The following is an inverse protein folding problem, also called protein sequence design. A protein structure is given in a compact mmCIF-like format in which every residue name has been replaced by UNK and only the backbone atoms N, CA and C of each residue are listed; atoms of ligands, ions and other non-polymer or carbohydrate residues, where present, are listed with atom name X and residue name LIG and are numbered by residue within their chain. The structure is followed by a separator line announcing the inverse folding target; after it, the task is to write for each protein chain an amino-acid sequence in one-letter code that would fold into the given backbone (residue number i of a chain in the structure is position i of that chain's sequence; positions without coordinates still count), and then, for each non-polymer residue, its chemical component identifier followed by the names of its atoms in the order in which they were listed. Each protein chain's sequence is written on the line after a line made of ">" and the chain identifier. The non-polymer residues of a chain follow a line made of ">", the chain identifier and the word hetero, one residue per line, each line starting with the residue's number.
data_IF_361235255230
#
_entry.id   IF_361235255230
#
_cell.length_a   1.000
_cell.length_b   1.000
_cell.length_c   1.000
_cell.angle_alpha   90.00
_cell.angle_beta   90.00
_cell.angle_gamma   90.00
#
_symmetry.space_group_name_H-M   'P 1'
#
loop_
_entity.id
_entity.type
_entity.pdbx_description
1 polymer ?
#
# COMPACT_ATOMS: atom_id res chain seq x y z
N UNK A 1 3.19 -25.75 14.93
CA UNK A 1 2.61 -25.48 13.82
C UNK A 1 3.52 -24.03 12.83
N UNK A 2 4.13 -24.40 11.86
CA UNK A 2 4.61 -23.40 11.26
C UNK A 2 3.72 -22.88 10.01
N UNK A 3 3.61 -21.80 9.14
CA UNK A 3 3.35 -21.16 8.18
C UNK A 3 3.99 -21.45 7.16
N UNK A 4 3.59 -22.72 6.58
CA UNK A 4 4.13 -23.03 4.81
C UNK A 4 3.69 -21.69 4.00
N UNK A 5 4.73 -20.88 3.61
CA UNK A 5 4.52 -19.71 2.15
C UNK A 5 4.22 -20.62 1.05
N UNK A 6 2.78 -20.20 0.49
CA UNK A 6 2.58 -21.30 -0.63
C UNK A 6 3.53 -20.79 -1.75
N UNK A 7 3.60 -22.00 -2.63
CA UNK A 7 4.79 -21.63 -3.81
C UNK A 7 3.83 -20.58 -4.89
N UNK A 8 4.20 -19.85 -5.77
CA UNK A 8 3.64 -18.79 -6.96
C UNK A 8 3.19 -19.60 -7.31
N UNK A 9 1.96 -20.17 -8.49
CA UNK A 9 1.90 -21.36 -9.54
C UNK A 9 2.91 -20.88 -10.50
N UNK A 10 3.39 -22.07 -11.24
CA UNK A 10 4.46 -22.19 -12.13
C UNK A 10 4.13 -21.43 -13.34
N UNK A 11 2.90 -21.29 -13.39
CA UNK A 11 2.42 -20.63 -15.11
C UNK A 11 1.31 -20.26 -15.39
N UNK A 12 0.15 -19.77 -14.00
CA UNK A 12 -0.89 -19.31 -14.04
C UNK A 12 -1.69 -17.88 -14.11
N UNK A 13 0.06 -17.05 -13.92
CA UNK A 13 -0.60 -15.84 -14.32
C UNK A 13 -1.27 -15.33 -15.77
N UNK A 14 -1.85 -14.61 -16.16
CA UNK A 14 -2.50 -14.05 -17.58
C UNK A 14 -2.57 -12.28 -16.78
N UNK A 15 -2.89 -12.23 -17.93
CA UNK A 15 -3.26 -10.38 -18.08
C UNK A 15 -4.38 -10.32 -18.37
N UNK A 16 -5.42 -10.79 -18.59
CA UNK A 16 -7.10 -11.29 -19.05
C UNK A 16 -7.74 -10.71 -18.22
N UNK A 17 -8.90 -9.36 -18.58
CA UNK A 17 -9.41 -8.69 -17.64
C UNK A 17 -10.55 -9.94 -17.19
N UNK A 18 -10.90 -9.93 -15.67
CA UNK A 18 -11.25 -10.66 -14.99
C UNK A 18 -12.99 -10.52 -16.35
N UNK A 19 -13.88 -11.85 -15.58
CA UNK A 19 -15.37 -11.95 -16.44
C UNK A 19 -16.53 -11.92 -15.18
N UNK A 20 -17.70 -11.59 -16.26
CA UNK A 20 -18.86 -11.35 -15.08
C UNK A 20 -18.93 -12.50 -13.83
N UNK A 21 -18.36 -13.75 -14.28
CA UNK A 21 -17.95 -14.56 -13.33
C UNK A 21 -17.03 -15.04 -12.57
N UNK A 22 -16.34 -14.34 -12.44
CA UNK A 22 -15.02 -13.91 -11.50
C UNK A 22 -15.53 -12.82 -9.95
N UNK A 23 -16.91 -12.02 -10.73
CA UNK A 23 -17.74 -11.09 -9.85
C UNK A 23 -18.46 -11.29 -9.09
N UNK A 24 -19.18 -12.55 -9.20
CA UNK A 24 -19.99 -13.38 -8.57
C UNK A 24 -19.77 -14.06 -7.21
N UNK A 25 -18.43 -13.29 -6.67
CA UNK A 25 -18.03 -13.60 -5.13
C UNK A 25 -17.68 -12.20 -4.47
N UNK A 26 -18.53 -12.28 -3.57
CA UNK A 26 -17.79 -11.48 -2.89
C UNK A 26 -16.77 -11.24 -2.69
N UNK A 27 -15.65 -10.18 -2.02
CA UNK A 27 -14.29 -10.26 -1.45
C UNK A 27 -14.16 -10.69 -0.53
N UNK A 28 -13.30 -11.19 0.37
CA UNK A 28 -12.99 -11.54 2.01
C UNK A 28 -12.83 -10.16 2.54
N UNK A 29 -13.56 -10.25 3.93
CA UNK A 29 -13.46 -8.90 4.75
C UNK A 29 -11.99 -8.79 5.40
N UNK A 30 -12.10 -7.40 5.02
CA UNK A 30 -10.31 -7.25 5.78
C UNK A 30 -9.53 -7.77 7.03
N UNK A 31 -8.92 -8.27 7.24
CA UNK A 31 -8.58 -8.06 8.35
C UNK A 31 -8.00 -7.58 9.72
N UNK A 32 -8.85 -6.96 10.54
CA UNK A 32 -8.51 -5.53 11.67
C UNK A 32 -7.32 -5.27 11.58
N UNK A 33 -6.42 -6.46 11.77
CA UNK A 33 -5.20 -6.25 12.27
C UNK A 33 -4.60 -4.95 11.17
N UNK A 34 -4.73 -5.42 9.90
CA UNK A 34 -4.54 -4.27 8.84
C UNK A 34 -4.46 -2.47 9.32
N UNK A 35 -5.19 -2.38 10.51
CA UNK A 35 -5.86 -1.17 10.34
C UNK A 35 -4.56 -0.74 11.19
N UNK A 36 -4.21 -1.71 12.47
CA UNK A 36 -2.90 -1.22 13.51
C UNK A 36 -1.81 -1.20 12.76
N UNK A 37 -1.41 -0.46 11.84
CA UNK A 37 0.57 -0.12 11.36
C UNK A 37 1.04 0.94 12.51
N UNK A 38 2.13 0.87 12.18
CA UNK A 38 3.12 1.39 13.24
C UNK A 38 2.90 3.29 12.95
N UNK A 39 2.63 3.68 11.86
CA UNK A 39 2.10 4.89 11.64
C UNK A 39 0.88 5.09 11.84
N UNK A 40 -0.20 4.81 12.68
CA UNK A 40 -1.21 5.22 13.09
C UNK A 40 -0.58 6.02 14.67
N UNK A 41 0.01 5.56 15.02
CA UNK A 41 0.65 6.58 16.31
C UNK A 41 1.45 7.64 16.09
N UNK A 42 1.09 8.36 17.18
CA UNK A 42 1.20 9.74 16.96
C UNK A 42 2.89 10.18 17.30
N UNK A 43 3.46 10.67 16.54
CA UNK A 43 4.98 11.36 16.68
C UNK A 43 5.44 11.26 18.15
N UNK A 44 4.54 11.77 18.62
CA UNK A 44 5.02 12.78 20.15
C UNK A 44 5.43 11.38 21.31
N UNK A 45 5.05 9.66 20.95
CA UNK A 45 5.04 8.86 22.00
C UNK A 45 6.83 8.39 21.76
N UNK A 46 7.36 8.44 20.71
CA UNK A 46 8.67 7.59 20.57
C UNK A 46 9.85 9.12 20.19
N UNK A 47 10.25 9.99 20.91
CA UNK A 47 11.51 11.08 20.95
C UNK A 47 13.03 10.06 20.95
N UNK A 48 12.90 8.82 21.21
CA UNK A 48 13.65 7.35 20.95
C UNK A 48 14.13 6.87 19.58
N UNK A 49 13.10 6.87 18.06
CA UNK A 49 12.82 6.13 17.42
C UNK A 49 12.73 4.99 17.56
N UNK A 50 12.72 4.25 18.54
CA UNK A 50 12.10 2.94 18.97
C UNK A 50 10.99 2.53 18.35
N UNK A 51 10.20 2.03 16.91
CA UNK A 51 9.07 1.81 16.88
C UNK A 51 8.66 0.26 17.50
N UNK A 52 7.08 0.16 18.09
CA UNK A 52 6.77 -0.81 19.23
C UNK A 52 6.83 -2.22 18.11
N UNK A 53 7.06 -3.26 18.97
CA UNK A 53 7.29 -4.67 18.29
C UNK A 53 5.93 -5.01 17.24
N UNK A 54 6.09 -5.03 15.53
CA UNK A 54 5.03 -4.85 15.36
C UNK A 54 4.43 -6.64 14.87
N UNK A 55 3.38 -6.83 14.76
CA UNK A 55 2.53 -7.95 14.29
C UNK A 55 3.00 -8.87 13.13
N UNK A 56 2.87 -9.76 13.29
CA UNK A 56 4.06 -10.83 11.94
C UNK A 56 2.51 -10.42 10.90
N UNK A 57 1.42 -10.25 10.87
CA UNK A 57 0.20 -9.97 10.13
C UNK A 57 0.05 -8.80 9.51
N UNK A 58 1.17 -7.51 10.08
CA UNK A 58 1.35 -6.69 9.48
C UNK A 58 2.75 -6.44 8.61
N UNK A 59 3.12 -7.45 8.60
CA UNK A 59 4.78 -7.17 7.47
C UNK A 59 4.37 -8.00 6.35
N UNK A 60 5.07 -7.19 5.39
CA UNK A 60 4.77 -7.50 3.96
C UNK A 60 3.53 -6.34 3.17
N UNK A 61 2.65 -5.65 4.02
CA UNK A 61 1.74 -5.11 3.60
C UNK A 61 2.09 -3.87 3.23
N UNK A 62 1.69 -2.88 2.12
CA UNK A 62 1.81 -1.72 1.56
C UNK A 62 1.04 -0.84 2.15
N UNK A 63 1.28 0.42 3.45
CA UNK A 63 0.37 1.42 3.70
C UNK A 63 0.54 2.73 3.27
N UNK A 64 -0.64 3.36 2.63
CA UNK A 64 -0.47 4.55 2.22
C UNK A 64 -0.66 5.74 3.01
N UNK A 65 -0.65 6.62 3.26
CA UNK A 65 -0.90 7.69 4.02
C UNK A 65 -2.00 8.36 3.25
N UNK A 66 -3.30 8.09 3.77
CA UNK A 66 -4.26 9.15 3.14
C UNK A 66 -4.82 10.20 4.06
N UNK A 67 -4.31 11.56 3.10
CA UNK A 67 -4.48 12.72 3.66
C UNK A 67 -5.49 13.15 1.90
N UNK A 68 -6.35 13.60 3.04
CA UNK A 68 -7.34 14.66 1.99
C UNK A 68 -6.63 16.37 1.18
N UNK A 69 -5.80 16.48 1.28
CA UNK A 69 -5.34 17.50 0.70
C UNK A 69 -4.45 17.00 -0.98
N UNK A 70 -4.55 17.38 -1.46
CA UNK A 70 -3.97 17.10 -3.12
C UNK A 70 -2.03 17.82 -2.88
N UNK A 71 -1.75 16.53 -2.48
CA UNK A 71 -0.12 17.03 -2.34
C UNK A 71 0.27 16.37 -3.61
N UNK A 72 1.26 17.14 -4.25
CA UNK A 72 2.20 16.65 -4.77
C UNK A 72 3.36 15.48 -4.83
N UNK A 73 3.30 14.96 -3.46
CA UNK A 73 3.87 14.04 -2.98
C UNK A 73 2.87 12.73 -2.14
N UNK A 74 3.53 11.45 -2.55
CA UNK A 74 2.83 10.43 -1.94
C UNK A 74 3.84 9.45 -0.68
N UNK A 75 3.23 9.31 0.52
CA UNK A 75 4.12 8.58 1.43
C UNK A 75 3.50 7.38 1.16
N UNK A 76 4.74 5.92 0.99
CA UNK A 76 4.38 4.57 1.09
C UNK A 76 5.41 4.10 2.45
N UNK A 77 4.58 3.44 3.00
CA UNK A 77 5.19 2.58 4.26
C UNK A 77 5.04 0.79 4.08
N UNK A 78 6.14 0.45 4.53
CA UNK A 78 5.59 -1.02 4.53
C UNK A 78 6.82 -1.28 5.95
N UNK A 79 6.88 -2.61 6.38
CA UNK A 79 7.52 -3.52 7.43
C UNK A 79 8.04 -4.85 6.82
N UNK A 80 8.87 -4.79 6.82
CA UNK A 80 9.62 -6.21 6.66
C UNK A 80 10.73 -6.71 8.11
N UNK A 81 10.63 -8.03 7.88
CA UNK A 81 11.57 -8.76 8.58
C UNK A 81 13.10 -8.96 8.07
N UNK A 82 13.62 -8.77 8.75
CA UNK A 82 15.36 -8.79 7.91
C UNK A 82 16.07 -9.48 9.64
N UNK A 83 16.37 -10.89 9.53
CA UNK A 83 16.95 -12.01 10.39
C UNK A 83 15.74 -12.17 11.42
N UNK A 84 15.96 -11.70 12.61
CA UNK A 84 15.49 -11.19 14.10
C UNK A 84 15.00 -9.78 14.26
N UNK A 85 14.99 -9.23 13.28
CA UNK A 85 15.02 -7.82 13.57
C UNK A 85 13.87 -6.97 12.42
N UNK A 86 13.13 -5.81 12.68
CA UNK A 86 12.09 -5.81 12.00
C UNK A 86 12.58 -4.05 11.45
N UNK A 87 12.21 -3.97 9.38
CA UNK A 87 12.39 -2.75 9.27
C UNK A 87 11.70 -1.97 8.82
N UNK A 88 11.21 -0.90 9.15
CA UNK A 88 9.68 -0.51 8.59
C UNK A 88 10.73 0.93 7.81
N UNK A 89 9.94 1.05 6.55
CA UNK A 89 10.81 1.76 5.19
C UNK A 89 9.48 2.83 5.00
N UNK A 90 9.84 4.00 4.92
CA UNK A 90 9.26 5.00 4.05
C UNK A 90 9.37 5.76 3.17
N UNK A 91 9.01 5.57 1.87
CA UNK A 91 9.28 6.13 0.73
C UNK A 91 8.25 7.90 0.53
N UNK A 92 9.02 8.94 -0.10
CA UNK A 92 8.24 10.06 -0.26
C UNK A 92 8.35 9.78 -1.83
N UNK A 93 7.31 9.77 -2.41
CA UNK A 93 7.03 9.70 -3.94
C UNK A 93 6.53 10.93 -4.45
N UNK A 94 6.89 11.93 -5.14
CA UNK A 94 6.14 12.83 -6.02
C UNK A 94 5.13 12.11 -7.06
N UNK A 95 4.05 12.95 -7.14
CA UNK A 95 2.88 12.54 -8.07
C UNK A 95 3.43 13.53 -9.14
N UNK A 96 3.53 13.36 -10.22
CA UNK A 96 3.62 14.31 -11.42
C UNK A 96 1.53 14.43 -11.63
N UNK A 97 1.65 16.13 -11.43
CA UNK A 97 -0.30 16.67 -11.73
C UNK A 97 0.15 16.65 -13.57
N UNK A 98 -0.81 15.36 -13.99
CA UNK A 98 -0.80 15.78 -15.50
C UNK A 98 -1.84 16.85 -15.68
N UNK A 99 -1.26 18.14 -15.81
CA UNK A 99 -1.89 19.27 -16.27
C UNK A 99 -3.18 18.96 -17.50
N UNK A 100 -4.18 19.34 -17.46
CA UNK A 100 -5.00 19.24 -18.26
C UNK A 100 -4.86 20.20 -19.21
N UNK A 101 -3.97 19.65 -20.62
CA UNK A 101 -3.83 20.56 -21.32
C UNK A 101 -5.22 20.59 -22.13
N UNK A 102 -5.89 21.29 -21.64
CA UNK A 102 -7.25 21.56 -22.36
C UNK A 102 -6.99 22.75 -24.00
N UNK A 103 -7.00 21.53 -25.21
CA UNK A 103 -6.54 22.47 -26.45
C UNK A 103 -7.78 22.62 -26.63
N UNK A 104 -8.09 24.09 -26.44
CA UNK A 104 -8.91 24.47 -27.46
C UNK A 104 -8.40 25.01 -28.66
N UNK A 105 -9.13 23.63 -29.87
CA UNK A 105 -9.37 24.13 -31.02
C UNK A 105 -10.42 25.27 -31.02
N UNK A 106 -9.74 26.73 -31.34
CA UNK A 106 -10.23 27.97 -32.12
C UNK A 106 -10.59 27.89 -32.88
N UNK A 107 -11.54 27.16 -33.58
CA UNK A 107 -11.93 27.22 -34.96
C UNK A 107 -11.84 29.14 -35.38
N UNK A 108 -11.26 29.13 -36.53
CA UNK A 108 -11.12 30.58 -37.33
C UNK A 108 -12.11 29.74 -38.20
N UNK A 109 -13.08 30.30 -38.28
CA UNK A 109 -14.15 30.65 -39.72
C UNK A 109 -12.71 31.42 -40.86
#
# INVERSE_FOLDING_TARGET
>A
MGFEVPRSPDSSYNNAFPGSEDDARDPPVVPPHLHQTLFSYPASMNVSGNLPLPENVILNHLYIENREAPRSVVALGFTQRFRSKYVTVVLYKPVPRSGSTSTQHMNRE
#
